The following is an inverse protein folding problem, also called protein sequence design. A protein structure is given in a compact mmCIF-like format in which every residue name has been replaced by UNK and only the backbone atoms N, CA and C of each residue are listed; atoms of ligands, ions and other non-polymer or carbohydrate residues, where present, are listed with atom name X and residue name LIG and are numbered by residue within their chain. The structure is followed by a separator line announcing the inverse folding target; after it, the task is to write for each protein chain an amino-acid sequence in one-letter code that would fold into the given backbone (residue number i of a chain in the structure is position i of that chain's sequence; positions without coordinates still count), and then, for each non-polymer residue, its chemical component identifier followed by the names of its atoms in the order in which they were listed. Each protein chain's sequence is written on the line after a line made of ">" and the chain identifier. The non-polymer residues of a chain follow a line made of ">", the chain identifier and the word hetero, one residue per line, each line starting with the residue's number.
data_IF_563317765011
#
_entry.id   IF_563317765011
#
_cell.length_a   1.000
_cell.length_b   1.000
_cell.length_c   1.000
_cell.angle_alpha   90.00
_cell.angle_beta   90.00
_cell.angle_gamma   90.00
#
_symmetry.space_group_name_H-M   'P 1'
#
loop_
_entity.id
_entity.type
_entity.pdbx_description
1 polymer ?
#
# COMPACT_ATOMS: atom_id res chain seq x y z
N UNK A 1 -5.73 -1.44 -22.38
CA UNK A 1 -6.58 -0.56 -20.89
C UNK A 1 -5.97 -1.70 -20.07
N UNK A 2 -5.82 -1.14 -19.05
CA UNK A 2 -5.65 -1.67 -17.85
C UNK A 2 -6.39 -1.62 -16.64
N UNK A 3 -7.64 -2.35 -16.31
CA UNK A 3 -8.95 -2.37 -15.56
C UNK A 3 -8.46 -3.21 -14.03
N UNK A 4 -9.02 -2.55 -12.97
CA UNK A 4 -8.56 -2.92 -11.79
C UNK A 4 -9.95 -2.73 -11.02
N UNK A 5 -10.11 -3.50 -10.02
CA UNK A 5 -11.25 -3.44 -8.96
C UNK A 5 -11.59 -2.26 -8.41
N UNK A 6 -12.29 -1.44 -8.39
CA UNK A 6 -12.57 -0.17 -7.30
C UNK A 6 -13.28 -0.35 -6.31
N UNK A 7 -12.98 -0.51 -5.27
CA UNK A 7 -13.65 -0.88 -3.81
C UNK A 7 -14.59 0.00 -3.55
N UNK A 8 -14.67 1.26 -4.04
CA UNK A 8 -15.69 2.38 -4.01
C UNK A 8 -17.62 2.12 -4.59
N UNK A 9 -16.77 1.37 -6.18
CA UNK A 9 -18.00 1.03 -6.99
C UNK A 9 -18.46 0.13 -6.98
N UNK A 10 -17.65 -1.55 -6.45
CA UNK A 10 -17.02 -2.89 -6.82
C UNK A 10 -17.48 -3.32 -7.71
N UNK A 11 -16.48 -2.43 -8.90
CA UNK A 11 -16.64 -2.90 -10.07
C UNK A 11 -15.64 -2.90 -10.64
N UNK A 12 -15.27 -3.38 -12.43
CA UNK A 12 -13.87 -3.21 -12.43
C UNK A 12 -13.89 -1.97 -13.67
N UNK A 13 -13.21 -1.55 -13.40
CA UNK A 13 -13.04 0.09 -14.04
C UNK A 13 -11.71 0.41 -14.66
N UNK A 14 -11.67 1.20 -15.66
CA UNK A 14 -9.92 1.47 -15.92
C UNK A 14 -9.41 2.74 -15.08
N UNK A 15 -8.72 2.43 -14.22
CA UNK A 15 -8.29 3.36 -13.52
C UNK A 15 -7.46 5.14 -13.76
N UNK A 16 -6.75 4.67 -15.18
CA UNK A 16 -6.19 5.84 -15.59
C UNK A 16 -6.56 6.01 -17.42
N UNK A 17 -7.60 6.83 -17.50
CA UNK A 17 -7.93 6.31 -18.78
C UNK A 17 -6.76 7.50 -19.71
N UNK A 18 -6.41 8.32 -19.05
CA UNK A 18 -5.16 9.43 -19.84
C UNK A 18 -3.82 9.00 -20.44
N UNK A 19 -3.63 9.78 -20.85
CA UNK A 19 -1.70 9.19 -21.37
C UNK A 19 -0.84 9.08 -19.89
N UNK A 20 -1.62 9.56 -18.96
CA UNK A 20 -0.34 9.54 -18.01
C UNK A 20 -1.25 8.96 -16.31
N UNK A 21 -1.02 8.14 -15.34
CA UNK A 21 -0.77 7.39 -14.29
C UNK A 21 -0.36 7.71 -13.22
N UNK A 22 -1.40 8.50 -11.99
CA UNK A 22 -0.75 9.08 -10.46
C UNK A 22 -1.73 8.07 -9.43
N UNK A 23 -0.62 7.11 -8.98
CA UNK A 23 -1.20 7.03 -7.71
C UNK A 23 -0.28 7.13 -6.72
N UNK A 24 -1.01 6.74 -5.34
CA UNK A 24 -0.35 7.22 -3.83
C UNK A 24 -0.86 5.44 -3.48
N UNK A 25 0.24 5.03 -2.80
CA UNK A 25 0.13 4.01 -1.98
C UNK A 25 0.15 4.38 -0.42
N UNK A 26 -0.35 3.74 0.43
CA UNK A 26 -0.05 4.35 1.64
C UNK A 26 0.90 2.95 2.39
N UNK A 27 1.91 4.30 2.90
CA UNK A 27 3.23 3.12 3.35
C UNK A 27 2.94 2.68 4.80
N UNK A 28 4.06 2.13 5.00
CA UNK A 28 4.29 1.41 6.59
C UNK A 28 4.29 1.91 7.68
N UNK A 29 4.08 1.81 8.63
CA UNK A 29 4.49 2.64 9.82
C UNK A 29 5.28 1.65 10.63
N UNK A 30 6.87 2.13 11.11
CA UNK A 30 8.32 1.18 10.49
C UNK A 30 8.39 1.17 11.95
N UNK A 31 8.19 0.35 12.78
CA UNK A 31 7.89 -0.44 14.19
C UNK A 31 8.27 -1.94 13.79
N UNK A 32 8.25 -2.33 12.68
CA UNK A 32 8.62 -3.84 12.86
C UNK A 32 9.31 -3.97 11.36
N UNK A 33 10.09 -5.05 11.38
CA UNK A 33 10.21 -5.71 10.13
C UNK A 33 9.16 -6.22 8.88
N UNK A 34 9.44 -6.24 7.60
CA UNK A 34 8.05 -6.25 6.33
C UNK A 34 7.92 -7.61 6.41
N UNK A 35 6.29 -7.79 6.90
CA UNK A 35 6.25 -8.94 6.77
C UNK A 35 5.49 -9.51 5.18
N UNK A 36 5.02 -11.03 5.19
CA UNK A 36 4.45 -11.01 3.59
C UNK A 36 3.30 -10.24 3.34
N UNK A 37 2.32 -9.85 4.19
CA UNK A 37 1.00 -9.10 3.80
C UNK A 37 1.47 -8.03 3.63
N UNK A 38 2.57 -7.14 3.73
CA UNK A 38 3.23 -5.94 3.27
C UNK A 38 3.70 -6.53 1.78
N UNK A 39 4.57 -7.05 1.80
CA UNK A 39 4.94 -7.85 0.61
C UNK A 39 3.93 -7.71 -0.35
N UNK A 40 3.06 -8.40 -0.30
CA UNK A 40 1.70 -8.81 -1.33
C UNK A 40 0.94 -7.26 -1.03
N UNK A 41 0.76 -6.56 -0.59
CA UNK A 41 0.60 -5.47 -1.18
C UNK A 41 1.22 -4.87 -1.96
N UNK A 42 2.25 -4.29 -1.92
CA UNK A 42 3.51 -3.94 -2.40
C UNK A 42 3.57 -4.53 -4.13
N UNK A 43 3.94 -5.29 -4.14
CA UNK A 43 4.33 -5.99 -5.08
C UNK A 43 2.85 -6.33 -6.42
N UNK A 44 1.45 -5.96 -5.28
CA UNK A 44 0.05 -5.87 -6.30
C UNK A 44 0.65 -4.46 -7.12
N UNK A 45 0.60 -3.21 -6.10
CA UNK A 45 0.87 -2.27 -7.18
C UNK A 45 2.39 -2.13 -7.61
N UNK A 46 3.06 -2.77 -7.63
CA UNK A 46 4.41 -3.23 -8.52
C UNK A 46 3.61 -3.62 -9.88
N UNK A 47 2.99 -4.76 -9.84
CA UNK A 47 2.55 -5.23 -10.94
C UNK A 47 1.20 -4.01 -11.99
N UNK A 48 0.20 -3.05 -10.97
CA UNK A 48 0.14 -2.21 -11.55
C UNK A 48 0.84 -1.02 -12.46
N UNK A 49 1.95 -0.70 -11.80
CA UNK A 49 2.88 -0.03 -12.40
C UNK A 49 3.74 -0.32 -13.56
N UNK A 50 4.13 -1.50 -13.61
CA UNK A 50 4.31 -2.49 -14.51
C UNK A 50 3.25 -2.58 -15.47
N UNK A 51 2.34 -2.66 -15.17
CA UNK A 51 1.44 -3.21 -16.68
C UNK A 51 0.95 -1.94 -17.29
N UNK A 52 0.81 -0.36 -16.23
CA UNK A 52 0.55 0.96 -16.75
C UNK A 52 1.64 1.48 -17.76
N UNK A 53 2.87 0.80 -17.23
CA UNK A 53 4.09 1.35 -17.75
C UNK A 53 4.31 0.65 -19.21
N UNK A 54 4.06 -1.02 -19.30
CA UNK A 54 3.89 -1.93 -20.86
C UNK A 54 2.93 -0.78 -21.81
N UNK A 55 1.44 -0.55 -20.67
CA UNK A 55 0.77 0.06 -21.61
C UNK A 55 0.76 1.72 -22.21
N UNK A 56 1.74 1.83 -21.99
CA UNK A 56 2.83 3.16 -22.52
C UNK A 56 2.00 4.76 -21.68
N UNK A 57 1.90 4.28 -20.41
CA UNK A 57 1.68 5.34 -19.52
C UNK A 57 2.78 6.02 -19.16
N UNK A 58 2.62 7.29 -18.98
CA UNK A 58 3.62 7.84 -17.90
C UNK A 58 3.35 7.92 -16.74
N UNK A 59 3.63 7.13 -15.85
CA UNK A 59 3.61 6.59 -14.37
C UNK A 59 4.16 7.49 -13.43
N UNK A 60 3.04 8.27 -12.22
CA UNK A 60 3.84 8.15 -11.52
C UNK A 60 3.15 8.38 -9.84
N UNK A 61 4.52 7.55 -8.99
CA UNK A 61 4.02 6.96 -7.47
C UNK A 61 4.48 7.43 -6.85
N UNK A 62 3.50 7.69 -5.66
CA UNK A 62 3.98 8.36 -4.56
C UNK A 62 3.71 7.71 -3.43
N UNK A 63 4.18 7.72 -2.44
CA UNK A 63 4.07 6.73 -1.27
C UNK A 63 4.43 7.51 0.15
N UNK A 64 4.37 7.11 1.08
CA UNK A 64 5.13 8.22 2.52
C UNK A 64 5.56 6.81 3.23
N UNK A 65 6.30 7.36 4.72
CA UNK A 65 6.55 6.64 5.61
C UNK A 65 5.99 7.43 6.76
N UNK A 66 5.27 6.27 8.01
CA UNK A 66 4.31 6.67 8.84
C UNK A 66 5.62 7.07 10.00
N UNK A 67 6.32 7.73 10.03
CA UNK A 67 7.56 7.69 10.69
C UNK A 67 7.68 8.46 12.48
N UNK A 68 6.29 8.55 12.25
CA UNK A 68 5.67 8.82 13.84
C UNK A 68 3.91 8.56 14.26
N UNK A 69 3.83 7.40 14.77
CA UNK A 69 3.04 7.10 15.51
C UNK A 69 2.92 6.21 16.53
N UNK A 70 1.45 5.77 17.48
CA UNK A 70 1.48 5.49 18.69
C UNK A 70 2.29 4.36 18.19
N UNK A 71 2.13 3.48 17.41
CA UNK A 71 2.79 1.87 17.77
C UNK A 71 4.19 1.78 17.55
N UNK A 72 4.65 2.91 16.64
CA UNK A 72 6.03 3.06 16.67
C UNK A 72 6.45 3.78 18.00
N UNK A 73 5.96 4.61 18.57
CA UNK A 73 6.25 5.11 20.05
C UNK A 73 6.63 4.10 21.14
N UNK A 74 5.24 3.21 21.04
CA UNK A 74 5.05 1.71 22.19
C UNK A 74 6.12 1.16 21.63
N UNK A 75 6.69 1.26 20.50
CA UNK A 75 7.78 -0.27 20.30
C UNK A 75 8.93 0.68 21.11
N UNK A 76 9.51 1.71 20.22
CA UNK A 76 10.29 2.38 21.10
C UNK A 76 10.85 2.42 22.28
N UNK A 77 9.69 2.84 23.25
CA UNK A 77 9.65 2.52 24.59
C UNK A 77 9.47 1.04 25.39
N UNK A 78 9.21 -0.18 24.53
CA UNK A 78 9.24 -1.27 24.84
C UNK A 78 10.38 -1.96 24.57
N UNK A 79 11.10 -1.37 23.74
CA UNK A 79 12.99 -1.78 23.17
C UNK A 79 13.50 -1.27 23.92
N UNK A 80 13.41 0.07 24.01
CA UNK A 80 14.35 1.18 24.94
C UNK A 80 15.06 1.30 23.58
N UNK A 81 14.80 1.80 22.64
CA UNK A 81 15.52 1.83 21.01
C UNK A 81 14.96 3.58 20.95
N UNK A 82 15.35 4.85 21.13
CA UNK A 82 14.76 6.21 20.24
C UNK A 82 14.21 5.70 18.89
N UNK A 83 12.54 6.09 19.12
CA UNK A 83 11.72 6.06 18.15
C UNK A 83 12.01 6.63 16.95
N UNK A 84 12.98 7.53 16.92
CA UNK A 84 13.26 7.63 15.09
C UNK A 84 14.44 7.15 14.87
N UNK A 85 15.22 6.57 15.68
CA UNK A 85 16.90 5.40 15.49
C UNK A 85 15.71 3.92 14.94
N UNK A 86 14.46 4.00 15.34
CA UNK A 86 13.60 2.59 14.74
C UNK A 86 13.14 2.88 14.28
N UNK A 87 12.34 3.77 13.98
CA UNK A 87 12.27 4.19 11.94
C UNK A 87 12.88 4.11 11.39
N UNK A 88 14.07 5.04 11.66
CA UNK A 88 15.49 4.36 10.36
C UNK A 88 15.72 3.19 10.29
N UNK A 89 15.60 2.64 11.09
CA UNK A 89 16.48 1.20 10.94
C UNK A 89 14.98 0.31 10.33
N UNK A 90 13.94 0.60 10.70
CA UNK A 90 12.88 -0.37 9.88
C UNK A 90 12.60 0.37 8.50
N UNK A 91 12.66 1.36 8.20
CA UNK A 91 12.59 1.80 6.94
C UNK A 91 13.32 1.24 6.19
N UNK A 92 14.76 1.18 6.37
CA UNK A 92 16.09 0.73 5.84
C UNK A 92 15.71 -0.43 5.80
N UNK A 93 15.36 -1.70 6.44
CA UNK A 93 14.74 -2.18 6.12
C UNK A 93 14.09 -3.03 4.99
N UNK A 94 12.99 -2.22 5.58
CA UNK A 94 11.94 -2.43 4.15
C UNK A 94 12.03 -1.76 2.76
N UNK A 95 13.26 -0.73 2.67
CA UNK A 95 13.81 -0.83 1.52
C UNK A 95 14.49 -2.18 0.47
N UNK A 96 15.55 -2.47 1.73
CA UNK A 96 16.20 -3.26 1.60
C UNK A 96 15.43 -4.98 0.86
N UNK A 97 14.22 -4.85 1.63
CA UNK A 97 12.88 -6.26 1.12
C UNK A 97 12.49 -5.85 -0.14
N UNK A 98 11.94 -4.27 -0.43
CA UNK A 98 11.02 -4.43 -1.31
C UNK A 98 12.16 -4.59 -2.64
N UNK A 99 13.27 -3.77 -2.08
CA UNK A 99 14.09 -3.93 -3.37
C UNK A 99 14.82 -5.50 -4.03
N UNK A 100 15.00 -6.42 -2.77
CA UNK A 100 15.49 -7.75 -3.31
C UNK A 100 14.14 -8.39 -3.88
N UNK A 101 12.86 -7.80 -3.45
CA UNK A 101 11.77 -8.31 -4.45
C UNK A 101 11.69 -7.71 -5.20
N UNK A 102 11.85 -6.92 -6.32
CA UNK A 102 11.99 -6.15 -7.59
C UNK A 102 10.77 -5.47 -7.15
N UNK A 103 10.41 -4.67 -6.52
CA UNK A 103 9.25 -3.74 -6.68
C UNK A 103 10.07 -2.50 -6.90
N UNK A 104 9.23 -1.71 -7.91
CA UNK A 104 10.01 -0.21 -8.29
C UNK A 104 9.35 0.51 -7.10
N UNK A 105 10.20 1.32 -6.88
CA UNK A 105 10.55 2.61 -5.38
C UNK A 105 9.46 3.23 -6.15
N UNK A 106 8.66 4.05 -5.41
CA UNK A 106 8.34 5.53 -5.14
C UNK A 106 9.02 6.56 -5.75
N UNK A 107 8.54 7.53 -6.92
CA UNK A 107 9.10 8.70 -7.38
C UNK A 107 9.10 9.63 -6.11
N UNK A 108 8.26 9.35 -5.37
CA UNK A 108 8.48 10.53 -4.23
C UNK A 108 8.09 9.52 -2.65
N UNK A 109 8.76 9.73 -1.67
CA UNK A 109 8.64 8.88 -0.70
C UNK A 109 8.71 9.71 0.48
N UNK A 110 7.61 10.33 0.94
CA UNK A 110 7.91 11.26 2.60
C UNK A 110 7.55 11.00 3.53
N UNK A 111 8.63 11.25 4.51
CA UNK A 111 7.88 11.33 6.02
C UNK A 111 7.28 11.33 6.85
N UNK A 112 5.66 11.05 7.51
CA UNK A 112 4.62 11.71 8.48
C UNK A 112 5.49 13.23 8.87
N UNK A 113 7.00 12.81 9.48
CA UNK A 113 7.21 14.06 10.29
C UNK A 113 7.87 15.24 9.32
N UNK A 114 8.04 14.82 8.15
CA UNK A 114 8.46 15.63 6.96
C UNK A 114 7.49 16.50 6.54
N UNK A 115 6.32 15.71 6.26
CA UNK A 115 4.63 16.85 6.40
C UNK A 115 3.87 17.56 7.15
N UNK A 116 4.80 17.22 8.35
CA UNK A 116 3.95 18.14 9.53
C UNK A 116 3.76 19.68 8.78
N UNK A 117 4.92 20.20 8.58
CA UNK A 117 4.28 22.14 8.11
C UNK A 117 3.39 21.92 7.06
N UNK A 118 3.07 20.87 5.69
CA UNK A 118 2.13 21.08 5.12
C UNK A 118 0.59 20.65 6.13
N UNK A 119 1.00 19.70 6.90
CA UNK A 119 -0.42 18.79 7.26
C UNK A 119 -1.10 20.22 8.14
N UNK A 120 -0.44 20.92 8.94
CA UNK A 120 -0.48 22.24 9.74
C UNK A 120 -0.86 23.42 8.60
N UNK A 121 -0.40 23.66 7.60
CA UNK A 121 -1.51 24.26 6.90
C UNK A 121 -2.54 24.22 6.03
N UNK A 122 -2.60 22.69 6.12
CA UNK A 122 -4.00 22.00 5.23
C UNK A 122 -5.54 22.02 6.80
N UNK A 123 -4.47 21.50 7.87
CA UNK A 123 -5.59 21.29 9.09
C UNK A 123 -6.40 23.72 9.35
N UNK A 124 -5.20 24.12 9.12
CA UNK A 124 -5.70 25.84 9.12
C UNK A 124 -6.82 26.07 7.70
N UNK A 125 -6.32 25.23 6.85
CA UNK A 125 -7.15 25.91 5.51
C UNK A 125 -8.72 25.22 5.80
N UNK A 126 -8.46 23.53 6.57
CA UNK A 126 -10.06 23.11 6.75
C UNK A 126 -11.05 23.56 7.87
N UNK A 127 -10.38 24.10 8.89
CA UNK A 127 -10.20 25.48 9.83
C UNK A 127 -11.06 26.44 9.18
N UNK A 128 -10.68 27.65 8.14
CA UNK A 128 -10.97 28.19 7.73
C UNK A 128 -12.18 27.86 6.88
N UNK A 129 -12.64 26.93 6.36
CA UNK A 129 -13.49 26.40 5.35
C UNK A 129 -14.71 26.18 6.00
N UNK A 130 -14.52 25.73 7.69
CA UNK A 130 -15.74 25.49 8.39
C UNK A 130 -15.88 23.73 8.13
N UNK A 131 -14.87 23.02 7.50
CA UNK A 131 -14.81 21.40 7.47
C UNK A 131 -13.66 21.10 8.58
N UNK A 132 -13.69 21.77 9.91
CA UNK A 132 -12.91 21.10 11.11
C UNK A 132 -13.34 21.93 11.96
N UNK A 133 -13.21 21.41 13.58
CA UNK A 133 -13.48 22.22 14.46
C UNK A 133 -12.40 22.05 15.86
N UNK A 134 -12.76 22.70 16.82
CA UNK A 134 -11.79 22.62 17.84
C UNK A 134 -12.41 22.11 18.70
N UNK A 135 -11.96 20.95 20.09
CA UNK A 135 -12.12 20.33 20.97
C UNK A 135 -11.40 20.72 22.64
N UNK A 136 -12.33 21.33 23.34
CA UNK A 136 -11.49 21.40 24.19
C UNK A 136 -10.09 19.96 24.93
N UNK A 137 -9.10 20.06 25.24
CA UNK A 137 -7.99 19.44 25.83
C UNK A 137 -8.84 19.79 27.45
N UNK A 138 -8.30 18.04 28.27
CA UNK A 138 -8.46 18.28 29.83
C UNK A 138 -7.54 19.13 30.42
N UNK A 139 -7.56 19.53 31.48
CA UNK A 139 -6.48 20.19 32.49
C UNK A 139 -5.63 19.94 32.43
N UNK A 140 -4.39 20.26 32.22
CA UNK A 140 -3.12 19.58 32.19
C UNK A 140 -2.34 18.82 30.44
N UNK A 141 -3.28 18.88 30.06
CA UNK A 141 -3.39 18.90 28.49
C UNK A 141 -2.44 19.60 27.50
N UNK A 142 -2.44 19.65 26.58
CA UNK A 142 -2.31 20.72 25.86
C UNK A 142 -1.10 21.77 25.90
N UNK A 143 -0.49 21.50 26.87
CA UNK A 143 0.94 22.46 26.88
C UNK A 143 0.53 23.57 26.93
N UNK A 144 1.03 24.82 26.81
CA UNK A 144 1.01 26.42 26.77
C UNK A 144 0.04 26.90 26.57
N UNK A 145 -1.04 26.27 25.47
CA UNK A 145 -2.16 27.07 24.99
C UNK A 145 -3.40 25.79 25.08
N UNK A 146 -3.77 24.97 26.45
CA UNK A 146 -4.59 24.26 26.23
C UNK A 146 -5.74 24.52 26.02
N UNK A 147 -6.55 25.76 25.70
CA UNK A 147 -8.01 26.70 25.03
C UNK A 147 -7.59 26.52 23.38
N UNK A 148 -6.74 25.93 23.06
CA UNK A 148 -6.82 25.75 21.32
C UNK A 148 -7.98 24.46 21.45
N UNK A 149 -7.16 23.83 21.96
CA UNK A 149 -8.06 22.27 22.11
C UNK A 149 -7.06 21.99 20.80
N UNK A 150 -8.31 20.23 20.29
CA UNK A 150 -7.09 19.17 19.49
C UNK A 150 -8.02 19.40 18.60
N UNK A 151 -7.86 19.51 17.51
CA UNK A 151 -8.58 19.71 15.96
C UNK A 151 -9.45 18.29 15.23
N UNK A 152 -10.69 18.14 14.85
CA UNK A 152 -11.21 17.50 14.56
C UNK A 152 -11.88 17.76 12.92
N UNK A 153 -11.60 16.77 12.37
CA UNK A 153 -12.62 17.12 11.21
C UNK A 153 -14.18 17.15 11.24
N UNK A 154 -14.88 17.96 10.60
CA UNK A 154 -15.88 17.86 10.45
C UNK A 154 -16.53 16.97 9.15
N UNK A 155 -17.41 15.77 9.19
CA UNK A 155 -17.61 14.86 8.29
C UNK A 155 -19.04 15.54 8.11
N UNK A 156 -19.79 15.84 8.57
CA UNK A 156 -21.25 16.57 8.57
C UNK A 156 -20.71 17.37 6.96
N UNK A 157 -19.42 18.00 6.84
CA UNK A 157 -19.61 19.06 5.31
C UNK A 157 -18.65 18.11 4.44
N UNK A 158 -19.17 16.69 4.44
CA UNK A 158 -18.79 16.03 3.27
C UNK A 158 -19.63 14.39 3.12
N UNK A 159 -20.67 15.60 2.24
CA UNK A 159 -21.72 14.38 1.97
C UNK A 159 -21.59 12.64 1.01
N UNK A 160 -20.27 12.88 0.70
CA UNK A 160 -19.82 11.73 -0.07
C UNK A 160 -18.96 10.73 1.12
N UNK A 161 -19.23 10.84 2.23
CA UNK A 161 -18.55 10.13 3.47
C UNK A 161 -19.38 8.85 3.39
N UNK A 162 -18.30 7.58 3.21
CA UNK A 162 -19.17 6.64 3.64
C UNK A 162 -19.34 5.77 2.00
N UNK A 163 -18.95 6.62 0.97
CA UNK A 163 -18.89 5.79 -0.11
C UNK A 163 -17.72 5.06 -0.52
N UNK A 164 -16.82 5.63 0.49
CA UNK A 164 -15.28 4.88 -0.43
C UNK A 164 -15.89 3.61 0.36
N UNK A 165 -15.85 3.34 1.61
CA UNK A 165 -15.61 1.86 2.38
C UNK A 165 -17.07 1.20 2.39
N UNK A 166 -18.11 2.18 1.73
CA UNK A 166 -19.61 0.91 1.67
C UNK A 166 -20.01 0.75 2.77
N UNK A 167 -19.85 0.36 4.14
CA UNK A 167 -20.22 0.04 5.14
C UNK A 167 -21.18 0.74 5.90
N UNK A 168 -22.22 -0.04 6.73
CA UNK A 168 -22.67 0.47 7.22
C UNK A 168 -22.15 1.15 9.06
N UNK A 169 -23.43 2.14 9.40
CA UNK A 169 -22.72 2.96 10.26
C UNK A 169 -22.35 2.20 11.56
N UNK A 170 -22.72 0.58 12.02
CA UNK A 170 -22.34 0.14 13.10
C UNK A 170 -21.30 -0.36 13.43
N UNK A 171 -20.75 -0.93 11.94
CA UNK A 171 -19.71 -1.29 11.18
C UNK A 171 -18.49 -0.31 11.13
N UNK A 172 -18.99 0.99 10.73
CA UNK A 172 -17.68 1.50 10.71
C UNK A 172 -18.16 2.49 12.15
N UNK A 173 -18.45 2.41 13.39
CA UNK A 173 -18.39 3.00 14.71
C UNK A 173 -17.31 1.88 14.98
N UNK A 174 -17.40 0.39 14.68
CA UNK A 174 -17.04 -0.62 15.72
C UNK A 174 -15.55 -0.60 14.71
N UNK A 175 -15.43 -0.49 13.48
CA UNK A 175 -13.91 -0.55 13.08
C UNK A 175 -12.70 0.74 13.54
N UNK A 176 -13.71 2.31 13.77
CA UNK A 176 -13.19 3.19 13.78
C UNK A 176 -12.41 2.98 15.52
N UNK A 177 -13.23 2.28 16.24
CA UNK A 177 -12.41 2.30 17.82
C UNK A 177 -11.45 1.48 17.89
N UNK A 178 -11.81 0.04 16.88
CA UNK A 178 -10.91 -0.98 17.19
C UNK A 178 -9.39 -0.15 16.77
N UNK A 179 -9.26 0.54 15.60
CA UNK A 179 -8.18 1.17 14.60
C UNK A 179 -7.97 2.31 15.26
N UNK A 180 -7.89 2.95 16.26
CA UNK A 180 -7.62 4.03 17.03
C UNK A 180 -8.42 5.23 17.02
N UNK A 181 -9.40 5.39 16.65
CA UNK A 181 -10.68 6.52 16.82
C UNK A 181 -10.61 6.18 17.99
N UNK A 182 -11.61 7.50 18.02
CA UNK A 182 -11.68 8.06 19.82
C UNK A 182 -13.36 8.24 20.21
N UNK A 183 -14.13 7.58 18.91
CA UNK A 183 -15.21 7.54 19.09
C UNK A 183 -16.46 8.18 20.65
N UNK A 184 -15.97 7.79 21.79
CA UNK A 184 -16.12 8.23 23.27
C UNK A 184 -15.82 9.67 23.48
N UNK A 185 -15.06 10.28 23.02
CA UNK A 185 -14.36 12.08 22.69
C UNK A 185 -14.86 13.02 22.96
N UNK A 186 -15.04 13.31 24.43
CA UNK A 186 -16.41 14.35 24.68
C UNK A 186 -16.26 15.92 23.79
N UNK A 187 -17.22 16.11 23.53
CA UNK A 187 -17.31 17.64 22.92
C UNK A 187 -16.72 17.02 21.14
N UNK A 188 -16.94 15.89 20.72
CA UNK A 188 -17.07 15.51 19.36
C UNK A 188 -18.54 16.06 18.98
N UNK A 189 -18.12 16.48 17.58
CA UNK A 189 -19.72 16.53 17.05
C UNK A 189 -20.50 15.19 16.84
N UNK A 190 -19.76 14.66 16.37
CA UNK A 190 -19.94 13.19 15.30
C UNK A 190 -18.58 12.33 15.84
N UNK A 191 -19.33 10.80 16.51
CA UNK A 191 -18.35 10.20 17.15
C UNK A 191 -17.06 9.80 16.18
N UNK A 192 -17.28 9.87 14.85
CA UNK A 192 -16.57 9.31 13.74
C UNK A 192 -15.64 10.65 13.18
N UNK A 193 -15.81 11.79 13.67
CA UNK A 193 -14.98 12.70 13.36
C UNK A 193 -13.48 12.68 13.77
N UNK A 194 -12.98 12.10 12.75
CA UNK A 194 -11.30 11.96 13.27
C UNK A 194 -10.13 13.15 13.59
N UNK A 195 -9.50 12.95 14.03
CA UNK A 195 -8.65 13.78 14.75
C UNK A 195 -7.54 13.87 13.47
N UNK A 196 -7.56 15.66 13.07
CA UNK A 196 -6.57 16.33 12.87
C UNK A 196 -5.40 16.87 13.03
N UNK A 197 -5.17 17.50 14.47
CA UNK A 197 -4.55 17.75 15.06
C UNK A 197 -4.64 17.43 16.82
N UNK A 198 -3.67 16.92 16.88
CA UNK A 198 -3.18 16.30 18.48
C UNK A 198 -2.80 17.71 19.07
N UNK A 199 -3.19 18.19 20.22
CA UNK A 199 -2.33 19.04 21.34
C UNK A 199 -1.23 18.06 22.06
N UNK A 200 -0.36 19.19 22.21
CA UNK A 200 0.94 18.29 23.07
C UNK A 200 0.32 17.83 24.31
N UNK A 201 1.11 16.50 24.31
CA UNK A 201 0.77 15.57 25.30
C UNK A 201 2.15 15.09 26.44
N UNK A 202 1.98 15.23 27.38
CA UNK A 202 3.60 14.88 28.09
C UNK A 202 4.20 13.57 27.71
N UNK A 203 5.61 13.92 27.23
CA UNK A 203 6.05 12.50 27.06
C UNK A 203 5.88 11.98 25.30
N UNK A 204 5.07 12.75 24.87
CA UNK A 204 4.96 12.51 23.54
C UNK A 204 5.43 13.79 22.27
N UNK A 205 6.27 13.21 21.04
CA UNK A 205 6.84 14.67 20.06
C UNK A 205 5.60 15.26 19.86
N UNK A 206 6.43 16.74 19.50
CA UNK A 206 5.30 17.67 19.12
C UNK A 206 6.05 17.94 18.23
N UNK A 207 5.73 19.00 17.01
CA UNK A 207 6.00 19.94 16.49
C UNK A 207 4.95 21.64 16.49
N UNK A 208 5.59 22.04 15.96
CA UNK A 208 5.08 23.23 16.08
C UNK A 208 3.71 23.55 15.03
N UNK A 209 2.83 23.61 15.59
CA UNK A 209 1.52 23.96 14.47
C UNK A 209 1.13 25.47 14.51
N UNK A 210 1.95 26.51 14.57
CA UNK A 210 1.66 28.03 14.61
C UNK A 210 0.19 28.31 15.46
N UNK A 211 -0.97 28.41 14.26
CA UNK A 211 -2.32 28.79 15.08
C UNK A 211 -2.80 27.50 15.38
N UNK A 212 -2.62 26.56 15.41
CA UNK A 212 -2.74 25.22 15.80
C UNK A 212 -2.04 24.68 16.86
N UNK A 213 -1.36 25.80 17.49
CA UNK A 213 -0.26 25.55 18.75
C UNK A 213 -0.05 24.24 18.86
N UNK A 214 1.28 23.77 19.36
CA UNK A 214 2.03 22.93 19.58
C UNK A 214 1.35 21.29 19.88
N UNK A 215 1.64 20.37 18.97
CA UNK A 215 1.34 19.51 18.81
C UNK A 215 1.39 18.58 17.76
N UNK A 216 1.07 17.13 17.39
CA UNK A 216 1.39 16.17 16.07
C UNK A 216 -0.09 16.03 15.52
N UNK A 217 0.11 15.77 14.28
CA UNK A 217 -1.25 15.57 13.02
C UNK A 217 -1.71 14.47 13.82
N UNK A 218 -3.03 13.98 13.57
CA UNK A 218 -3.92 12.84 13.24
C UNK A 218 -3.24 11.86 12.39
N UNK A 219 -3.48 10.30 12.05
CA UNK A 219 -3.06 9.46 10.54
C UNK A 219 -3.29 9.65 9.95
N UNK A 220 -4.82 10.33 9.51
CA UNK A 220 -5.60 10.12 8.48
C UNK A 220 -4.59 11.17 7.02
N UNK A 221 -4.98 12.61 8.29
CA UNK A 221 -4.46 13.83 7.14
C UNK A 221 -2.87 13.49 6.83
N UNK A 222 -2.36 13.38 7.33
CA UNK A 222 -0.96 12.87 6.50
C UNK A 222 -0.74 12.12 5.37
N UNK A 223 -1.63 11.32 5.01
CA UNK A 223 -1.53 10.49 3.51
C UNK A 223 -2.41 11.55 2.54
N UNK A 224 -3.72 12.35 3.34
CA UNK A 224 -4.16 13.02 2.17
C UNK A 224 -3.52 14.19 1.76
N UNK A 225 -2.73 14.63 2.62
CA UNK A 225 -1.48 15.93 2.20
C UNK A 225 -0.60 15.48 1.29
N UNK A 226 0.07 14.69 2.14
CA UNK A 226 1.45 14.00 1.05
C UNK A 226 0.81 13.45 -0.46
N UNK A 227 -0.18 12.74 0.09
CA UNK A 227 -0.75 12.49 -1.69
C UNK A 227 -0.99 13.59 -2.62
N UNK A 228 -2.13 14.97 -2.13
CA UNK A 228 -1.69 16.43 -2.48
C UNK A 228 -0.72 17.53 -3.07
N UNK A 229 0.53 16.74 -1.92
CA UNK A 229 1.42 17.70 -2.69
C UNK A 229 2.33 17.00 -3.75
N UNK A 230 2.26 15.52 -3.88
CA UNK A 230 3.07 14.68 -4.63
C UNK A 230 2.44 14.31 -5.70
N UNK A 231 1.27 14.46 -6.10
CA UNK A 231 0.34 14.01 -7.14
C UNK A 231 -0.87 15.29 -7.41
N UNK A 232 -0.77 16.37 -6.55
CA UNK A 232 -2.04 17.14 -6.82
C UNK A 232 -3.10 16.60 -6.71
N UNK A 233 -4.46 17.35 -6.48
CA UNK A 233 -5.91 16.65 -6.65
C UNK A 233 -7.00 16.74 -7.24
N UNK A 234 -7.80 16.49 -8.31
CA UNK A 234 -7.72 14.88 -8.00
C UNK A 234 -6.51 13.99 -8.46
N UNK A 235 -6.33 12.76 -8.37
CA UNK A 235 -5.17 11.79 -8.69
C UNK A 235 -6.29 10.99 -8.99
N UNK A 236 -5.72 9.77 -9.87
CA UNK A 236 -6.05 8.07 -10.43
C UNK A 236 -6.48 7.23 -9.28
N UNK A 237 -5.45 6.68 -8.46
CA UNK A 237 -5.87 5.78 -7.95
C UNK A 237 -5.27 5.55 -6.65
N UNK A 238 -5.75 5.51 -5.00
CA UNK A 238 -5.46 5.37 -4.12
C UNK A 238 -5.55 3.49 -3.61
N UNK A 239 -4.37 3.54 -3.25
CA UNK A 239 -4.05 1.86 -2.62
C UNK A 239 -3.39 1.63 -1.41
N UNK A 240 -3.91 0.38 -0.92
CA UNK A 240 -3.08 -0.15 0.28
C UNK A 240 -3.96 -1.22 0.67
N UNK A 241 -3.61 -2.08 1.37
CA UNK A 241 -3.94 -2.89 1.95
C UNK A 241 -5.82 -3.39 2.43
N UNK A 242 -6.57 -4.37 2.26
CA UNK A 242 -7.80 -4.19 2.57
C UNK A 242 -8.52 -3.38 4.03
N UNK A 243 -7.12 -4.22 5.05
CA UNK A 243 -7.77 -3.22 6.65
C UNK A 243 -7.20 -1.35 6.53
N UNK A 244 -7.22 -1.00 5.52
CA UNK A 244 -7.05 0.64 5.04
C UNK A 244 -8.30 1.15 4.58
N UNK A 245 -8.60 -0.23 4.23
CA UNK A 245 -10.88 0.53 3.32
C UNK A 245 -11.28 1.29 4.24
N UNK A 246 -11.19 1.20 5.71
CA UNK A 246 -11.73 1.95 6.82
C UNK A 246 -10.89 1.67 8.01
N UNK A 247 -10.81 3.21 8.57
CA UNK A 247 -11.17 4.46 8.59
C UNK A 247 -10.16 5.08 7.69
N UNK A 248 -8.71 4.85 7.02
CA UNK A 248 -8.00 5.31 6.65
C UNK A 248 -8.60 5.81 5.44
N UNK A 249 -8.78 4.79 4.56
CA UNK A 249 -8.66 5.71 3.30
C UNK A 249 -10.23 6.33 2.30
N UNK A 250 -11.13 6.16 3.48
CA UNK A 250 -12.29 6.56 3.77
C UNK A 250 -12.23 8.30 4.41
N UNK A 251 -11.62 8.01 5.48
CA UNK A 251 -11.10 9.80 5.98
C UNK A 251 -10.33 10.43 5.40
N UNK A 252 -9.23 9.63 4.55
CA UNK A 252 -8.21 10.16 4.02
C UNK A 252 -8.63 11.17 2.67
N UNK A 253 -9.89 10.21 2.22
CA UNK A 253 -10.48 10.78 0.70
C UNK A 253 -11.45 11.63 1.28
N UNK A 254 -12.19 12.08 2.53
CA UNK A 254 -12.96 12.76 2.72
C UNK A 254 -11.57 14.00 3.36
N UNK A 255 -11.09 13.91 3.90
CA UNK A 255 -9.68 15.39 4.30
C UNK A 255 -9.63 15.66 2.40
N UNK A 256 -8.93 15.15 1.41
CA UNK A 256 -9.28 15.48 0.19
C UNK A 256 -10.42 16.24 -0.47
N UNK A 257 -10.96 15.96 -0.33
CA UNK A 257 -12.66 16.45 -0.56
C UNK A 257 -12.82 17.76 -0.15
N UNK A 258 -12.36 17.83 1.52
CA UNK A 258 -12.40 19.06 2.38
C UNK A 258 -11.21 20.00 2.10
N UNK A 259 -10.33 19.58 1.32
CA UNK A 259 -9.26 20.42 0.69
C UNK A 259 -9.90 21.05 -0.68
N UNK A 260 -10.82 20.83 -1.26
CA UNK A 260 -11.47 21.11 -2.08
C UNK A 260 -11.37 20.63 -3.53
N UNK A 261 -10.78 19.94 -4.15
CA UNK A 261 -10.75 19.54 -5.17
C UNK A 261 -10.87 17.72 -4.91
N UNK A 262 -11.38 17.37 -4.47
CA UNK A 262 -11.96 15.72 -4.49
C UNK A 262 -10.78 14.71 -4.39
N UNK A 263 -10.47 13.30 -4.26
CA UNK A 263 -9.25 12.82 -3.86
C UNK A 263 -8.83 11.82 -5.08
N UNK A 264 -8.69 10.37 -4.69
CA UNK A 264 -8.43 9.49 -5.89
C UNK A 264 -9.71 8.98 -6.50
N UNK A 265 -9.75 8.94 -8.03
CA UNK A 265 -11.11 8.82 -8.65
C UNK A 265 -11.32 6.81 -8.22
N UNK A 266 -10.22 6.22 -8.15
CA UNK A 266 -10.52 4.70 -7.59
C UNK A 266 -9.73 4.26 -6.51
N UNK A 267 -10.13 3.70 -5.81
CA UNK A 267 -10.10 2.83 -4.40
C UNK A 267 -9.40 1.57 -4.78
N UNK A 268 -8.45 0.60 -4.63
CA UNK A 268 -7.76 -0.50 -4.99
C UNK A 268 -7.40 -1.10 -3.55
N UNK A 269 -6.91 -2.05 -3.41
CA UNK A 269 -7.13 -2.98 -2.27
C UNK A 269 -6.68 -4.52 -2.46
N UNK A 270 -5.28 -4.68 -1.51
CA UNK A 270 -4.82 -5.97 -1.73
C UNK A 270 -5.49 -6.60 -0.38
N UNK A 271 -5.46 -7.85 -0.68
CA UNK A 271 -6.29 -9.07 0.30
C UNK A 271 -5.31 -9.36 1.27
N UNK A 272 -5.85 -9.78 2.33
CA UNK A 272 -5.12 -9.72 3.70
C UNK A 272 -4.48 -11.60 3.16
N UNK A 273 -3.30 -11.78 3.36
CA UNK A 273 -2.45 -13.19 3.72
C UNK A 273 -2.18 -13.35 5.34
N UNK A 274 -3.16 -14.71 5.52
CA UNK A 274 -3.04 -14.88 7.15
C UNK A 274 -2.05 -16.23 6.86
N UNK A 275 -1.69 -16.72 8.39
CA UNK A 275 -0.84 -17.38 8.89
C UNK A 275 -1.36 -18.11 9.74
N UNK A 276 -1.17 -19.60 9.81
CA UNK A 276 -1.61 -20.15 10.94
C UNK A 276 -3.41 -19.72 10.92
N UNK A 277 -4.20 -19.85 10.60
CA UNK A 277 -5.38 -19.61 10.52
C UNK A 277 -5.83 -18.48 10.83
N UNK A 278 -4.91 -17.29 10.77
CA UNK A 278 -5.48 -16.16 11.59
C UNK A 278 -4.87 -15.26 10.49
N UNK A 279 -4.93 -13.59 10.29
CA UNK A 279 -4.40 -12.55 10.15
C UNK A 279 -3.27 -12.50 10.61
N UNK A 280 -2.01 -12.00 10.02
CA UNK A 280 -0.88 -12.16 10.03
C UNK A 280 -0.84 -10.66 11.43
N UNK A 281 -0.51 -11.21 12.19
CA UNK A 281 -0.13 -9.92 13.17
C UNK A 281 0.74 -10.23 14.55
N UNK A 282 0.90 -8.84 15.02
CA UNK A 282 2.13 -8.82 15.81
C UNK A 282 1.94 -8.86 17.22
N UNK A 283 0.65 -8.99 17.51
CA UNK A 283 0.09 -9.43 18.67
C UNK A 283 -0.56 -11.07 19.44
N UNK A 284 0.03 -11.47 17.79
CA UNK A 284 -0.20 -13.48 17.62
C UNK A 284 0.72 -13.73 17.64
N UNK A 285 1.77 -13.38 17.50
CA UNK A 285 3.39 -13.45 17.03
C UNK A 285 3.17 -14.55 15.64
N UNK A 286 2.41 -14.46 14.58
CA UNK A 286 2.34 -15.32 13.62
C UNK A 286 2.92 -13.99 12.25
N UNK A 287 3.97 -13.55 12.47
CA UNK A 287 4.39 -12.67 11.55
C UNK A 287 5.65 -13.94 10.36
N UNK A 288 5.51 -13.75 9.69
CA UNK A 288 6.32 -14.48 8.45
C UNK A 288 7.79 -13.05 7.97
N UNK A 289 8.25 -12.76 8.23
CA UNK A 289 9.10 -11.71 7.57
C UNK A 289 9.99 -11.84 6.50
N UNK A 290 9.75 -11.37 5.57
CA UNK A 290 11.00 -11.30 4.18
C UNK A 290 12.33 -11.18 4.80
N UNK A 291 13.03 -10.25 5.45
CA UNK A 291 14.09 -10.30 5.98
C UNK A 291 14.50 -11.41 6.40
N UNK A 292 13.55 -12.41 7.44
CA UNK A 292 14.24 -13.40 7.69
C UNK A 292 14.41 -15.04 6.89
N UNK A 293 12.95 -14.72 5.44
CA UNK A 293 13.41 -15.60 4.83
C UNK A 293 14.66 -15.28 3.60
N UNK A 294 14.87 -13.80 3.61
CA UNK A 294 16.29 -13.88 2.93
C UNK A 294 17.39 -14.67 3.54
N UNK A 295 17.68 -14.10 4.89
CA UNK A 295 18.56 -14.77 5.60
C UNK A 295 18.52 -15.83 5.91
N UNK A 296 17.53 -16.50 5.46
CA UNK A 296 18.00 -18.08 5.57
C UNK A 296 18.08 -18.84 4.13
N UNK A 297 18.25 -17.90 3.33
CA UNK A 297 18.87 -18.23 2.00
C UNK A 297 17.60 -18.64 1.04
N UNK A 298 16.52 -17.96 1.10
CA UNK A 298 15.65 -18.28 -0.06
C UNK A 298 16.01 -17.16 -1.23
N UNK A 299 15.75 -17.76 -2.12
CA UNK A 299 15.79 -16.63 -3.45
C UNK A 299 14.59 -15.62 -3.08
N UNK A 300 14.49 -14.33 -3.40
CA UNK A 300 13.46 -13.20 -3.34
C UNK A 300 12.48 -13.63 -3.97
N UNK A 301 13.74 -14.16 -5.28
CA UNK A 301 12.25 -13.79 -6.74
C UNK A 301 11.32 -15.26 -6.50
N UNK A 302 11.54 -16.29 -5.57
CA UNK A 302 10.81 -17.46 -5.22
C UNK A 302 9.54 -16.76 -3.93
N UNK A 303 9.73 -15.98 -3.21
CA UNK A 303 9.03 -15.14 -2.55
C UNK A 303 7.97 -14.45 -3.43
N UNK A 304 8.53 -14.09 -3.94
CA UNK A 304 7.83 -12.90 -5.14
C UNK A 304 6.69 -14.00 -5.76
N UNK A 305 7.20 -15.12 -6.30
CA UNK A 305 6.77 -16.22 -7.50
C UNK A 305 5.40 -16.37 -6.33
N UNK A 306 5.83 -17.20 -5.30
CA UNK A 306 4.87 -17.82 -4.56
C UNK A 306 3.71 -16.80 -4.25
N UNK A 307 3.68 -15.38 -3.98
CA UNK A 307 2.98 -14.58 -3.51
C UNK A 307 1.93 -13.81 -4.93
N UNK A 308 2.58 -14.21 -6.35
CA UNK A 308 2.08 -13.80 -7.70
C UNK A 308 1.05 -14.88 -7.57
N UNK A 309 1.29 -16.25 -7.08
CA UNK A 309 0.59 -17.11 -7.63
C UNK A 309 -0.99 -17.06 -6.98
N UNK A 310 -1.41 -16.08 -6.28
CA UNK A 310 -2.63 -15.52 -5.36
C UNK A 310 -3.32 -14.26 -6.44
N UNK A 311 -4.41 -14.13 -6.45
CA UNK A 311 -4.97 -13.09 -7.29
C UNK A 311 -4.90 -12.08 -5.79
N UNK A 312 -4.41 -10.98 -6.31
CA UNK A 312 -4.25 -9.89 -5.15
C UNK A 312 -5.62 -9.79 -4.42
N UNK A 313 -6.50 -9.63 -5.08
CA UNK A 313 -8.31 -9.36 -4.06
C UNK A 313 -8.27 -10.47 -3.08
N UNK A 314 -7.95 -11.60 -3.17
CA UNK A 314 -8.38 -12.80 -2.53
C UNK A 314 -7.52 -12.70 -1.07
N UNK A 315 -8.43 -12.72 -0.08
CA UNK A 315 -7.65 -13.36 1.29
C UNK A 315 -7.70 -14.89 1.33
N UNK A 316 -6.06 -15.11 1.66
CA UNK A 316 -5.15 -16.58 1.91
C UNK A 316 -4.48 -16.52 2.49
N UNK A 317 -4.30 -17.58 3.00
CA UNK A 317 -3.17 -17.99 4.19
C UNK A 317 -1.77 -18.75 3.27
N UNK A 318 -0.77 -18.10 3.73
CA UNK A 318 0.99 -18.44 3.34
C UNK A 318 0.91 -19.92 4.25
N UNK A 319 1.67 -20.57 3.61
CA UNK A 319 2.29 -22.10 3.55
C UNK A 319 3.63 -22.32 3.06
N UNK A 320 4.04 -23.61 3.81
CA UNK A 320 5.39 -23.93 3.29
C UNK A 320 5.54 -24.13 1.68
N UNK A 321 3.79 -24.63 1.90
CA UNK A 321 4.13 -25.27 0.45
C UNK A 321 3.95 -24.32 -0.83
N UNK A 322 3.59 -22.86 -0.30
CA UNK A 322 3.54 -22.05 -1.42
C UNK A 322 4.76 -21.32 -2.07
N UNK A 323 5.71 -21.46 -0.48
CA UNK A 323 7.38 -21.20 -0.98
C UNK A 323 7.80 -21.83 -1.91
N UNK A 324 7.74 -23.65 -1.39
CA UNK A 324 8.44 -24.53 -2.11
C UNK A 324 7.93 -24.66 -3.59
N UNK A 325 6.27 -24.00 -3.84
CA UNK A 325 6.18 -24.25 -5.35
C UNK A 325 6.32 -22.71 -6.35
N UNK A 326 6.67 -21.99 -5.48
CA UNK A 326 7.48 -20.67 -5.58
C UNK A 326 8.61 -21.02 -6.40
N UNK A 327 9.73 -21.85 -5.52
CA UNK A 327 11.15 -22.17 -5.37
C UNK A 327 11.28 -23.24 -7.05
N UNK A 328 10.50 -24.07 -6.82
CA UNK A 328 10.14 -25.13 -8.27
C UNK A 328 9.82 -24.43 -9.44
N UNK A 329 8.96 -23.26 -9.50
CA UNK A 329 8.64 -22.91 -10.44
C UNK A 329 10.13 -21.79 -10.86
N UNK A 330 10.61 -21.32 -10.09
CA UNK A 330 11.67 -20.25 -10.33
C UNK A 330 12.74 -21.26 -11.33
N UNK A 331 12.83 -22.25 -10.47
CA UNK A 331 14.19 -23.59 -10.87
C UNK A 331 13.58 -23.97 -12.69
N UNK A 332 12.07 -24.00 -12.69
CA UNK A 332 11.72 -25.05 -14.19
C UNK A 332 12.04 -23.54 -14.99
N UNK A 333 11.15 -21.95 -14.96
CA UNK A 333 11.92 -20.71 -15.35
C UNK A 333 13.09 -21.28 -15.96
N UNK A 334 13.98 -20.41 -14.85
CA UNK A 334 15.51 -20.81 -15.73
C UNK A 334 15.95 -21.90 -16.08
N UNK A 335 15.52 -23.06 -16.05
CA UNK A 335 15.73 -24.20 -17.10
C UNK A 335 15.24 -23.76 -18.33
N UNK A 336 13.94 -23.66 -18.72
CA UNK A 336 13.72 -23.33 -19.76
C UNK A 336 13.72 -22.24 -20.71
N UNK A 337 14.35 -21.10 -19.76
CA UNK A 337 15.03 -20.05 -20.44
C UNK A 337 16.46 -19.95 -20.77
N UNK A 338 17.46 -21.30 -20.54
CA UNK A 338 18.55 -21.13 -20.80
C UNK A 338 19.03 -21.78 -22.12
N UNK A 339 18.03 -21.75 -22.79
CA UNK A 339 18.98 -21.94 -24.22
C UNK A 339 18.74 -20.79 -25.39
N UNK A 340 19.15 -20.99 -26.45
CA UNK A 340 19.05 -19.42 -27.35
C UNK A 340 17.92 -19.64 -28.34
N UNK A 341 17.36 -21.10 -28.69
CA UNK A 341 16.20 -21.07 -29.32
C UNK A 341 15.00 -21.45 -28.39
N UNK A 342 13.64 -21.50 -29.09
CA UNK A 342 12.44 -22.07 -28.09
C UNK A 342 11.42 -21.97 -28.67
N UNK A 343 9.73 -21.88 -28.06
CA UNK A 343 8.78 -22.03 -28.66
C UNK A 343 8.82 -20.57 -29.03
N UNK A 344 7.40 -20.26 -30.12
CA UNK A 344 7.35 -18.76 -29.88
C UNK A 344 7.24 -18.27 -28.88
N UNK A 345 7.33 -16.63 -28.91
CA UNK A 345 6.88 -15.77 -27.70
C UNK A 345 5.73 -15.28 -27.79
N UNK A 346 5.13 -15.00 -29.29
CA UNK A 346 4.10 -13.78 -29.24
C UNK A 346 3.29 -13.86 -28.71
N UNK A 347 2.21 -15.62 -28.31
CA UNK A 347 1.04 -15.64 -27.56
C UNK A 347 1.24 -15.87 -26.24
N UNK A 348 2.56 -15.94 -26.11
CA UNK A 348 2.81 -15.99 -24.26
C UNK A 348 3.06 -14.26 -23.97
N UNK A 349 3.68 -13.48 -24.58
CA UNK A 349 3.84 -12.26 -24.52
C UNK A 349 1.97 -11.29 -24.53
N UNK A 350 1.60 -12.18 -25.16
CA UNK A 350 -0.10 -11.50 -25.19
C UNK A 350 -0.80 -11.97 -24.05
N UNK A 351 -0.76 -12.95 -24.18
CA UNK A 351 -1.25 -13.60 -22.52
C UNK A 351 -1.03 -13.14 -21.31
N UNK A 352 0.04 -13.15 -21.23
CA UNK A 352 0.75 -12.05 -19.99
C UNK A 352 0.29 -10.99 -19.79
N UNK A 353 0.44 -10.21 -20.68
CA UNK A 353 -0.74 -8.42 -21.24
C UNK A 353 -1.72 -8.97 -20.59
N UNK A 354 -2.32 -9.40 -21.63
CA UNK A 354 -4.18 -9.97 -21.25
C UNK A 354 -4.37 -10.41 -19.83
N UNK A 355 -4.20 -10.93 -19.26
CA UNK A 355 -4.25 -10.75 -17.66
C UNK A 355 -3.82 -10.38 -16.51
N UNK A 356 -2.40 -9.30 -17.18
CA UNK A 356 -2.57 -8.30 -16.35
C UNK A 356 -3.25 -7.12 -16.66
N UNK A 357 -4.42 -7.03 -17.85
CA UNK A 357 -4.81 -5.65 -18.23
C UNK A 357 -6.18 -6.62 -17.48
N UNK A 358 -6.75 -7.38 -17.56
CA UNK A 358 -7.69 -7.59 -16.62
C UNK A 358 -7.66 -7.96 -14.97
N UNK A 359 -7.49 -6.69 -14.22
CA UNK A 359 -7.79 -6.88 -12.69
C UNK A 359 -6.50 -7.55 -12.21
N UNK A 360 -5.17 -7.25 -13.08
CA UNK A 360 -4.10 -7.77 -12.36
C UNK A 360 -3.71 -9.21 -12.35
N UNK A 361 -4.44 -10.02 -12.76
CA UNK A 361 -4.72 -11.71 -12.77
C UNK A 361 -3.15 -12.00 -12.97
N UNK A 362 -2.09 -12.05 -12.08
CA UNK A 362 -0.99 -12.60 -11.94
C UNK A 362 -1.12 -13.94 -12.02
N UNK A 363 -1.98 -15.07 -11.36
CA UNK A 363 -2.15 -16.24 -11.55
C UNK A 363 -2.38 -16.73 -12.76
N UNK A 364 -3.03 -16.06 -13.50
CA UNK A 364 -3.25 -15.98 -15.32
C UNK A 364 -1.77 -15.87 -16.13
N UNK A 365 -1.08 -14.88 -16.07
CA UNK A 365 -0.31 -14.02 -16.44
C UNK A 365 0.65 -15.36 -16.09
N UNK A 366 0.95 -16.10 -14.51
CA UNK A 366 2.30 -16.90 -14.50
C UNK A 366 2.01 -17.98 -15.38
N UNK A 367 0.59 -18.83 -15.28
CA UNK A 367 0.08 -19.88 -16.21
C UNK A 367 0.57 -19.98 -17.35
N UNK A 368 0.53 -18.45 -18.23
CA UNK A 368 0.94 -18.44 -19.80
C UNK A 368 2.92 -18.37 -19.92
N UNK A 369 3.72 -18.18 -18.77
CA UNK A 369 4.89 -18.54 -18.70
C UNK A 369 5.03 -20.08 -18.63
N UNK A 370 4.32 -20.38 -17.78
CA UNK A 370 4.30 -21.93 -16.78
C UNK A 370 3.87 -23.02 -18.60
N UNK A 371 3.16 -22.40 -19.28
CA UNK A 371 2.91 -23.05 -20.21
C UNK A 371 3.52 -23.07 -21.16
N UNK A 372 4.34 -21.92 -21.79
CA UNK A 372 5.42 -21.78 -22.37
C UNK A 372 6.95 -23.02 -22.17
N UNK A 373 6.89 -22.89 -20.49
CA UNK A 373 8.26 -23.40 -20.08
C UNK A 373 8.04 -25.43 -20.32
N UNK A 374 6.90 -25.60 -20.11
CA UNK A 374 6.60 -26.99 -20.50
C UNK A 374 6.74 -27.48 -21.97
N UNK A 375 6.07 -26.64 -22.51
CA UNK A 375 6.86 -26.24 -24.57
C UNK A 375 8.23 -27.06 -24.44
N UNK A 376 8.86 -25.59 -24.07
CA UNK A 376 10.37 -25.27 -24.36
C UNK A 376 11.55 -26.19 -23.33
N UNK A 377 10.77 -27.57 -22.59
CA UNK A 377 11.46 -28.22 -21.75
C UNK A 377 10.58 -29.66 -22.22
N UNK A 378 9.67 -29.76 -23.22
CA UNK A 378 9.12 -31.01 -23.60
C UNK A 378 10.72 -31.70 -24.51
N UNK A 379 10.92 -32.78 -24.14
CA UNK A 379 11.89 -33.85 -24.76
C UNK A 379 11.28 -34.24 -26.28
N UNK A 380 10.31 -34.00 -26.41
CA UNK A 380 9.39 -35.00 -27.69
C UNK A 380 9.00 -33.45 -28.82
N UNK A 381 9.52 -32.39 -28.60
CA UNK A 381 9.22 -31.32 -29.29
C UNK A 381 9.84 -31.55 -30.41
N UNK A 382 9.08 -30.82 -31.46
CA UNK A 382 9.85 -30.34 -32.87
C UNK A 382 10.77 -29.32 -32.91
N UNK A 383 11.71 -29.21 -32.54
CA UNK A 383 12.99 -28.08 -32.15
C UNK A 383 13.56 -27.43 -33.81
N UNK A 384 12.56 -27.97 -34.43
CA UNK A 384 13.09 -27.31 -35.92
C UNK A 384 12.00 -26.09 -36.33
N UNK A 385 11.29 -26.02 -35.35
CA UNK A 385 10.40 -25.13 -35.13
C UNK A 385 10.37 -24.05 -34.25
N UNK A 386 11.66 -24.25 -33.42
CA UNK A 386 12.21 -23.05 -32.24
C UNK A 386 12.49 -21.81 -33.02
N UNK A 387 11.94 -20.53 -32.60
CA UNK A 387 12.51 -19.33 -33.01
C UNK A 387 13.46 -18.56 -32.20
N UNK A 388 15.02 -18.60 -32.46
CA UNK A 388 15.88 -17.90 -32.00
C UNK A 388 15.80 -16.83 -31.51
N UNK A 389 16.18 -16.35 -30.20
CA UNK A 389 15.97 -15.32 -29.12
C UNK A 389 14.59 -15.90 -28.67
N UNK A 390 13.80 -16.27 -28.57
CA UNK A 390 12.35 -16.78 -27.84
C UNK A 390 12.31 -16.74 -26.34
N UNK A 391 13.44 -17.36 -25.83
CA UNK A 391 13.56 -17.54 -24.49
C UNK A 391 14.40 -16.69 -23.77
N UNK A 392 14.89 -15.53 -24.86
CA UNK A 392 15.56 -13.81 -24.13
C UNK A 392 14.13 -12.89 -24.31
N UNK A 393 13.25 -13.06 -24.98
CA UNK A 393 11.57 -12.59 -25.21
C UNK A 393 11.09 -12.75 -23.71
N UNK A 394 11.00 -14.11 -23.43
CA UNK A 394 10.09 -14.47 -22.43
C UNK A 394 10.92 -13.96 -21.14
N UNK A 395 12.16 -13.83 -20.74
CA UNK A 395 12.74 -13.78 -19.69
C UNK A 395 12.47 -12.04 -19.95
N UNK A 396 12.79 -11.02 -20.89
CA UNK A 396 12.61 -9.81 -20.82
C UNK A 396 10.97 -9.23 -20.54
N UNK A 397 10.16 -10.18 -20.83
CA UNK A 397 8.83 -10.14 -20.71
C UNK A 397 8.53 -10.50 -18.87
N UNK A 398 9.17 -11.32 -18.53
CA UNK A 398 8.99 -11.75 -17.10
C UNK A 398 9.61 -10.69 -15.67
N UNK A 399 10.63 -9.97 -16.40
CA UNK A 399 11.31 -8.91 -15.66
C UNK A 399 10.43 -7.78 -15.66
N UNK A 400 9.82 -7.27 -17.08
CA UNK A 400 9.61 -6.06 -16.94
C UNK A 400 7.37 -6.06 -16.12
N UNK A 401 6.81 -7.16 -16.95
CA UNK A 401 6.34 -7.42 -16.35
C UNK A 401 5.16 -7.84 -15.05
N UNK A 402 6.09 -8.55 -14.72
CA UNK A 402 5.88 -9.55 -13.23
C UNK A 402 7.16 -9.63 -12.48
N UNK A 403 8.06 -8.26 -12.69
CA UNK A 403 8.90 -7.89 -11.65
C UNK A 403 9.95 -9.10 -11.15
N UNK A 404 9.85 -10.22 -12.10
CA UNK A 404 10.68 -11.53 -11.65
C UNK A 404 12.04 -11.54 -12.38
N UNK A 405 13.31 -11.32 -11.94
CA UNK A 405 14.37 -11.33 -12.76
C UNK A 405 15.18 -13.12 -12.31
N UNK A 406 15.63 -13.67 -13.19
CA UNK A 406 15.64 -15.25 -13.60
C UNK A 406 17.15 -15.24 -13.44
#
# INVERSE_FOLDING_TARGET
>A
MVRVHDSSTDTLVDAAPGPTARFYVCGITPYDATHLGHANTYITFDLLHRAWRDAGKAVTYVSNVTDVDDPLLERAAATGVPWRELAAQQTELYREDMTALGVIPPATWTGAVESVPAVVGAVEEMLAAGAAYRVPVEPGAGGSAPELGDVYADLSADPAFGQVARLDGATMAELFAERGGDPAREGKKHPLDPLLWRRERPGEPAWDGATLGTGRPGWHIECAVIARDGLGLPFDLQGGGVDLLFPHHEMSTSHARALGKGGAAVHLHAGLVAYQGEKMSKSRGNLVFVSALREAGVDPMAIRLALLAHHYRHEWEWTDADLAAGEARLARWRSALSGNGGPDATETLAAIRAALADDLDAPAALGAVDAWADLALDPERDVTTDVEGAPGIVARAIDALLGVRL
#
